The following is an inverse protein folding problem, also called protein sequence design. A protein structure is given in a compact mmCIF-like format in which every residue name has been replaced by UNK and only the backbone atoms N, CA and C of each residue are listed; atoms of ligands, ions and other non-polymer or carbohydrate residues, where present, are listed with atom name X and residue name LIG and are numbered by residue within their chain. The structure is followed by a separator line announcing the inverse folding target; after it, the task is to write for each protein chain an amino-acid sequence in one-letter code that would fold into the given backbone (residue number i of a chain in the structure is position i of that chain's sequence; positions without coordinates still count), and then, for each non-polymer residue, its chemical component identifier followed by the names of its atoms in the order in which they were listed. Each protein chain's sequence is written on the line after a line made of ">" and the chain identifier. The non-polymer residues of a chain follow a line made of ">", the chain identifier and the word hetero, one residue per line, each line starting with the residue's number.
data_IF_369844952592
#
_entry.id   IF_369844952592
#
_cell.length_a   1.000
_cell.length_b   1.000
_cell.length_c   1.000
_cell.angle_alpha   90.00
_cell.angle_beta   90.00
_cell.angle_gamma   90.00
#
_symmetry.space_group_name_H-M   'P 1'
#
loop_
_entity.id
_entity.type
_entity.pdbx_description
1 polymer ?
#
# COMPACT_ATOMS: atom_id res chain seq x y z
N UNK A 1 -39.96 86.15 -38.30
CA UNK A 1 -40.14 84.05 -37.49
C UNK A 1 -39.13 83.35 -38.30
N UNK A 2 -37.55 82.86 -38.17
CA UNK A 2 -37.02 82.02 -38.11
C UNK A 2 -37.50 80.89 -37.30
N UNK A 3 -37.21 79.44 -37.83
CA UNK A 3 -37.76 78.10 -37.49
C UNK A 3 -36.44 77.77 -37.64
N UNK A 4 -36.04 77.36 -36.52
CA UNK A 4 -34.52 76.47 -36.77
C UNK A 4 -35.23 75.31 -36.80
N UNK A 5 -34.57 74.95 -38.40
CA UNK A 5 -33.96 73.02 -38.58
C UNK A 5 -32.74 72.55 -38.10
N UNK A 6 -33.38 71.71 -37.03
CA UNK A 6 -31.90 70.60 -36.58
C UNK A 6 -31.50 69.38 -37.77
N UNK A 7 -30.37 69.85 -38.26
CA UNK A 7 -29.75 68.95 -39.38
C UNK A 7 -29.05 67.72 -38.08
N UNK A 8 -29.44 66.78 -38.09
CA UNK A 8 -28.19 65.52 -37.63
C UNK A 8 -27.52 65.38 -38.63
N UNK A 9 -25.74 65.19 -38.31
CA UNK A 9 -24.55 65.42 -38.93
C UNK A 9 -24.77 63.24 -38.98
N UNK A 10 -25.28 63.09 -40.34
CA UNK A 10 -24.85 61.89 -40.89
C UNK A 10 -23.40 61.17 -39.81
N UNK A 11 -23.47 59.61 -39.65
CA UNK A 11 -23.02 58.61 -39.33
C UNK A 11 -21.77 58.62 -40.74
N UNK A 12 -20.61 59.17 -39.93
CA UNK A 12 -19.21 58.90 -40.80
C UNK A 12 -18.90 57.58 -40.21
N UNK A 13 -18.54 56.16 -41.61
CA UNK A 13 -18.50 54.74 -41.20
C UNK A 13 -16.47 55.07 -41.66
N UNK A 14 -15.80 55.61 -40.29
CA UNK A 14 -14.72 55.24 -40.13
C UNK A 14 -14.11 54.10 -40.38
N UNK A 15 -13.19 53.53 -41.77
CA UNK A 15 -12.29 52.38 -41.83
C UNK A 15 -12.01 51.70 -40.96
N UNK A 16 -11.97 50.91 -40.45
CA UNK A 16 -11.37 49.90 -39.50
C UNK A 16 -10.31 50.13 -39.88
N UNK A 17 -9.35 50.00 -39.34
CA UNK A 17 -7.72 49.61 -39.51
C UNK A 17 -7.46 48.27 -39.06
N UNK A 18 -6.80 47.84 -40.29
CA UNK A 18 -6.10 46.11 -40.23
C UNK A 18 -5.69 46.39 -38.21
N UNK A 19 -6.18 45.49 -37.29
CA UNK A 19 -6.00 45.41 -36.34
C UNK A 19 -4.34 44.07 -36.55
N UNK A 20 -3.38 44.87 -36.36
CA UNK A 20 -2.10 43.71 -36.42
C UNK A 20 -2.27 43.42 -35.78
N UNK A 21 -1.49 41.27 -35.57
CA UNK A 21 -1.66 40.67 -34.11
C UNK A 21 -0.19 41.30 -33.24
N UNK A 22 -1.64 41.32 -32.48
CA UNK A 22 -0.08 42.07 -31.15
C UNK A 22 0.71 40.81 -30.72
N UNK A 23 1.78 40.37 -31.63
CA UNK A 23 2.99 40.00 -31.57
C UNK A 23 3.54 39.82 -30.06
N UNK A 24 3.23 39.28 -29.13
CA UNK A 24 3.63 38.96 -27.82
C UNK A 24 5.17 39.11 -27.60
N UNK A 25 5.60 40.97 -27.26
CA UNK A 25 6.79 41.22 -27.15
C UNK A 25 7.41 40.06 -26.13
N UNK A 26 8.35 39.02 -26.61
CA UNK A 26 9.21 37.95 -25.70
C UNK A 26 9.80 39.06 -24.85
N UNK A 27 9.67 39.57 -23.70
CA UNK A 27 10.83 40.48 -22.76
C UNK A 27 12.04 40.04 -22.77
N UNK A 28 12.61 40.91 -23.38
CA UNK A 28 14.33 40.37 -23.06
C UNK A 28 14.61 39.61 -21.74
N UNK A 29 15.19 38.73 -21.73
CA UNK A 29 15.65 37.67 -19.98
C UNK A 29 16.37 39.14 -19.51
N UNK A 30 16.32 38.71 -18.40
CA UNK A 30 17.12 39.95 -17.13
C UNK A 30 18.60 39.08 -17.47
N UNK A 31 19.14 40.72 -16.58
CA UNK A 31 20.92 40.33 -16.30
C UNK A 31 20.82 39.52 -15.35
N UNK A 32 20.00 39.26 -14.13
CA UNK A 32 19.72 37.92 -13.29
C UNK A 32 19.77 36.38 -14.29
N UNK A 33 18.97 36.50 -14.91
CA UNK A 33 18.55 35.58 -15.73
C UNK A 33 19.78 35.09 -16.84
N UNK A 34 20.50 35.60 -17.59
CA UNK A 34 21.89 35.77 -17.92
C UNK A 34 22.89 34.80 -17.37
N UNK A 35 22.93 35.74 -16.27
CA UNK A 35 24.29 35.46 -14.86
C UNK A 35 23.77 33.87 -14.77
N UNK A 36 22.55 33.77 -14.19
CA UNK A 36 22.43 32.19 -14.01
C UNK A 36 22.53 31.10 -15.09
N UNK A 37 22.00 31.58 -16.56
CA UNK A 37 22.31 30.81 -17.33
C UNK A 37 23.68 30.24 -17.83
N UNK A 38 24.41 31.06 -17.39
CA UNK A 38 25.83 30.75 -17.40
C UNK A 38 26.56 30.06 -16.52
N UNK A 39 25.89 30.41 -14.81
CA UNK A 39 26.30 29.44 -13.62
C UNK A 39 25.99 28.17 -13.66
N UNK A 40 24.90 27.73 -14.51
CA UNK A 40 24.35 26.60 -15.14
C UNK A 40 24.88 25.85 -15.89
N UNK A 41 25.35 26.25 -17.09
CA UNK A 41 26.42 26.10 -18.05
C UNK A 41 27.58 25.27 -17.76
N UNK A 42 28.00 26.33 -16.46
CA UNK A 42 29.49 26.03 -15.97
C UNK A 42 29.09 24.59 -15.15
N UNK A 43 28.19 24.78 -14.55
CA UNK A 43 27.95 23.21 -13.44
C UNK A 43 27.80 21.74 -14.37
N UNK A 44 27.38 22.13 -15.25
CA UNK A 44 27.18 20.90 -16.16
C UNK A 44 28.40 20.38 -16.92
N UNK A 45 29.40 22.02 -17.42
CA UNK A 45 30.50 21.43 -18.03
C UNK A 45 31.54 20.68 -17.03
N UNK A 46 31.23 21.22 -15.69
CA UNK A 46 32.05 21.01 -14.42
C UNK A 46 31.42 19.10 -14.27
N UNK A 47 30.24 18.94 -14.63
CA UNK A 47 29.99 17.54 -14.28
C UNK A 47 30.70 16.31 -15.65
N UNK A 48 30.42 17.18 -16.58
CA UNK A 48 31.21 16.34 -18.10
C UNK A 48 32.74 16.13 -17.80
N UNK A 49 33.24 16.92 -17.16
CA UNK A 49 34.80 16.84 -16.90
C UNK A 49 35.34 16.02 -15.40
N UNK A 50 34.10 16.28 -14.65
CA UNK A 50 34.69 14.81 -13.75
C UNK A 50 34.00 13.47 -14.40
N UNK A 51 33.17 13.14 -15.37
CA UNK A 51 32.87 12.00 -16.20
C UNK A 51 33.87 11.61 -16.48
N UNK A 52 34.41 12.36 -17.39
CA UNK A 52 35.52 12.58 -18.61
C UNK A 52 36.78 11.97 -17.73
N UNK A 53 37.25 12.30 -16.54
CA UNK A 53 38.28 11.93 -15.70
C UNK A 53 38.30 11.09 -15.13
N UNK A 54 36.62 10.25 -14.74
CA UNK A 54 36.49 9.29 -14.30
C UNK A 54 36.95 8.33 -15.43
N UNK A 55 36.34 8.22 -16.68
CA UNK A 55 36.98 7.56 -17.58
C UNK A 55 38.14 7.36 -17.82
N UNK A 56 39.13 8.48 -18.00
CA UNK A 56 40.33 8.75 -17.95
C UNK A 56 40.72 7.29 -16.95
N UNK A 57 40.74 7.57 -15.81
CA UNK A 57 41.30 6.53 -14.31
C UNK A 57 40.14 5.19 -15.18
N UNK A 58 39.68 4.58 -15.01
CA UNK A 58 39.08 3.34 -15.61
C UNK A 58 39.75 2.96 -16.33
N UNK A 59 40.44 3.44 -17.49
CA UNK A 59 40.78 3.40 -18.69
C UNK A 59 42.19 2.58 -18.84
N UNK A 60 42.88 3.76 -17.91
CA UNK A 60 44.23 3.40 -17.16
C UNK A 60 44.46 1.97 -16.23
N UNK A 61 43.54 1.77 -15.63
CA UNK A 61 43.85 0.83 -14.77
C UNK A 61 43.09 -0.66 -15.85
N UNK A 62 42.15 -0.20 -17.08
CA UNK A 62 42.35 -1.80 -17.65
C UNK A 62 43.62 -1.84 -18.20
N UNK A 63 44.66 -0.67 -18.69
CA UNK A 63 45.43 -0.85 -19.52
C UNK A 63 46.18 -1.17 -18.47
N UNK A 64 46.83 -1.04 -17.35
CA UNK A 64 47.57 -1.48 -16.01
C UNK A 64 46.77 -3.52 -16.13
N UNK A 65 45.68 -3.96 -16.24
CA UNK A 65 45.09 -4.98 -16.34
C UNK A 65 45.66 -5.89 -17.71
N UNK A 66 45.45 -5.16 -18.77
CA UNK A 66 45.89 -5.90 -20.20
C UNK A 66 46.99 -5.55 -20.27
N UNK A 67 47.57 -7.09 -21.31
CA UNK A 67 49.11 -6.90 -21.53
C UNK A 67 49.73 -6.27 -22.42
N UNK A 68 50.75 -5.79 -22.04
CA UNK A 68 50.89 -4.94 -22.93
C UNK A 68 51.26 -4.90 -24.26
N UNK A 69 51.38 -4.20 -25.17
CA UNK A 69 51.85 -4.61 -26.64
C UNK A 69 50.66 -5.28 -27.70
N UNK A 70 49.74 -6.00 -26.57
CA UNK A 70 48.43 -6.31 -27.54
C UNK A 70 47.62 -5.44 -27.98
N UNK A 71 46.66 -6.03 -29.09
CA UNK A 71 45.77 -5.32 -29.84
C UNK A 71 44.82 -4.52 -29.27
N UNK A 72 44.25 -5.31 -27.83
CA UNK A 72 43.52 -4.25 -26.64
C UNK A 72 44.07 -3.43 -26.23
N UNK A 73 45.41 -3.32 -25.88
CA UNK A 73 46.04 -2.73 -25.13
C UNK A 73 46.29 -1.42 -26.08
N UNK A 74 46.91 -1.60 -27.23
CA UNK A 74 46.46 -0.48 -28.10
C UNK A 74 45.36 0.51 -28.49
N UNK A 75 44.38 -0.32 -28.69
CA UNK A 75 43.06 0.08 -28.74
C UNK A 75 42.38 0.84 -26.90
N UNK A 76 43.02 0.58 -26.02
CA UNK A 76 43.03 1.75 -24.64
C UNK A 76 43.72 2.81 -25.01
N UNK A 77 44.94 2.96 -25.82
CA UNK A 77 45.68 4.11 -25.51
C UNK A 77 45.33 4.85 -26.47
N UNK A 78 44.41 4.72 -27.37
CA UNK A 78 44.11 5.11 -28.79
C UNK A 78 42.66 6.04 -28.26
N UNK A 79 41.70 5.25 -27.57
CA UNK A 79 40.67 5.61 -26.56
C UNK A 79 41.01 6.76 -25.65
N UNK A 80 42.21 6.48 -24.74
CA UNK A 80 43.06 7.30 -24.02
C UNK A 80 43.25 8.88 -24.52
N UNK A 81 43.69 8.77 -25.56
CA UNK A 81 44.00 9.75 -26.52
C UNK A 81 43.12 10.80 -26.45
N UNK A 82 41.89 9.82 -27.23
CA UNK A 82 40.67 10.74 -27.35
C UNK A 82 39.90 11.76 -26.38
N UNK A 83 40.08 10.58 -24.62
CA UNK A 83 39.36 11.27 -23.48
C UNK A 83 40.51 12.44 -23.07
N UNK A 84 41.63 12.52 -23.20
CA UNK A 84 42.47 13.58 -23.07
C UNK A 84 42.21 14.70 -24.10
N UNK A 85 41.57 14.22 -25.30
CA UNK A 85 41.44 15.59 -26.15
C UNK A 85 39.69 16.32 -25.94
N UNK A 86 38.89 15.39 -25.27
CA UNK A 86 37.76 15.83 -24.48
C UNK A 86 37.77 16.39 -23.53
N UNK A 87 38.05 16.39 -22.78
CA UNK A 87 39.05 17.23 -21.52
C UNK A 87 39.36 18.35 -22.14
N UNK A 88 40.24 18.51 -22.77
CA UNK A 88 41.07 19.58 -22.59
C UNK A 88 40.01 20.82 -23.47
N UNK A 89 39.20 19.94 -24.08
CA UNK A 89 38.18 20.74 -25.32
C UNK A 89 37.43 21.21 -23.82
N UNK A 90 36.76 20.69 -23.44
CA UNK A 90 35.71 21.01 -22.08
C UNK A 90 36.27 22.29 -21.43
N UNK A 91 37.85 21.97 -20.90
CA UNK A 91 38.55 22.81 -19.99
C UNK A 91 38.51 24.26 -20.76
N UNK A 92 38.68 24.08 -21.92
CA UNK A 92 38.71 25.55 -22.87
C UNK A 92 37.43 25.94 -22.64
N UNK A 93 35.91 25.15 -22.70
CA UNK A 93 34.98 25.80 -22.70
C UNK A 93 34.83 26.48 -20.98
N UNK A 94 34.94 25.66 -20.38
CA UNK A 94 34.94 26.26 -19.02
C UNK A 94 35.82 27.20 -18.42
N UNK A 95 36.86 27.60 -19.32
CA UNK A 95 37.67 28.55 -19.15
C UNK A 95 36.43 30.00 -19.88
N UNK A 96 35.93 30.37 -20.96
CA UNK A 96 35.39 30.76 -21.71
C UNK A 96 33.94 30.92 -21.26
N UNK A 97 33.40 30.28 -20.22
CA UNK A 97 32.33 30.33 -19.95
C UNK A 97 32.42 31.20 -18.52
N UNK A 98 33.64 30.94 -18.00
CA UNK A 98 34.08 31.76 -16.32
C UNK A 98 34.21 33.18 -16.74
N UNK A 99 35.08 33.33 -18.01
CA UNK A 99 35.36 34.67 -18.19
C UNK A 99 33.76 35.60 -18.92
N UNK A 100 32.79 34.73 -19.50
CA UNK A 100 31.59 35.55 -19.71
C UNK A 100 30.56 35.44 -17.93
N UNK A 101 30.92 34.65 -17.50
CA UNK A 101 30.16 34.74 -16.24
C UNK A 101 30.47 35.85 -15.65
N UNK A 102 32.26 36.26 -15.41
CA UNK A 102 32.35 37.61 -14.92
C UNK A 102 31.86 38.25 -15.29
N UNK A 103 31.58 38.95 -16.69
CA UNK A 103 31.39 39.92 -17.69
C UNK A 103 30.23 39.89 -16.99
N UNK A 104 29.15 38.71 -16.81
CA UNK A 104 27.42 39.01 -16.84
C UNK A 104 27.38 39.42 -15.32
N UNK A 105 28.58 39.18 -14.25
CA UNK A 105 28.43 39.27 -12.48
C UNK A 105 28.36 40.58 -12.72
N UNK A 106 28.96 41.50 -13.47
CA UNK A 106 29.70 42.88 -13.41
C UNK A 106 28.37 43.87 -13.56
N UNK A 107 27.72 43.54 -14.05
CA UNK A 107 25.72 44.24 -14.63
C UNK A 107 25.21 44.48 -13.25
N UNK A 108 24.96 46.10 -12.61
CA UNK A 108 24.19 45.96 -11.43
C UNK A 108 22.71 45.02 -11.77
N UNK A 109 22.43 44.29 -10.48
CA UNK A 109 21.43 43.41 -10.28
C UNK A 109 21.55 42.10 -11.06
N UNK A 110 22.70 42.04 -11.57
CA UNK A 110 22.80 40.18 -11.90
C UNK A 110 23.10 39.36 -11.07
N UNK A 111 24.00 39.39 -9.98
CA UNK A 111 23.77 38.79 -8.97
C UNK A 111 22.85 39.33 -7.91
N UNK A 112 22.15 38.91 -7.55
CA UNK A 112 20.78 39.23 -7.06
C UNK A 112 20.64 38.13 -5.89
N UNK A 113 21.08 38.01 -4.83
CA UNK A 113 20.95 37.01 -3.19
C UNK A 113 19.43 36.68 -3.78
N UNK A 114 19.66 35.25 -3.41
CA UNK A 114 17.91 34.97 -3.87
C UNK A 114 17.61 35.08 -2.41
N UNK A 115 16.17 35.85 -1.86
CA UNK A 115 15.49 36.25 -0.79
C UNK A 115 15.92 34.75 0.23
N UNK A 116 15.79 35.55 1.48
CA UNK A 116 16.58 34.61 2.54
C UNK A 116 14.94 33.59 2.26
N UNK A 117 15.37 32.23 2.15
CA UNK A 117 13.81 31.55 2.46
C UNK A 117 13.55 31.61 4.21
N UNK A 118 12.39 32.10 3.86
CA UNK A 118 12.04 32.52 6.11
C UNK A 118 10.91 31.06 5.77
N UNK A 119 11.44 30.53 6.41
CA UNK A 119 10.34 29.13 6.56
C UNK A 119 8.95 29.61 7.15
N UNK A 120 8.05 29.68 5.71
CA UNK A 120 6.57 29.85 6.02
C UNK A 120 6.33 28.55 6.85
N UNK A 121 5.99 28.63 7.96
CA UNK A 121 5.34 27.34 9.15
C UNK A 121 5.21 27.44 10.05
N UNK A 122 4.72 26.75 11.34
CA UNK A 122 5.46 26.55 12.88
C UNK A 122 6.70 26.24 13.28
N UNK A 123 7.31 26.91 14.15
CA UNK A 123 8.73 26.56 14.35
C UNK A 123 8.58 24.86 14.28
N UNK A 124 10.01 24.38 13.82
CA UNK A 124 10.24 22.99 14.09
C UNK A 124 10.13 22.16 15.71
N UNK A 125 10.16 23.25 16.13
CA UNK A 125 9.92 23.02 17.82
C UNK A 125 8.51 22.73 18.06
N UNK A 126 7.31 23.58 17.50
CA UNK A 126 6.04 23.39 17.94
C UNK A 126 5.82 21.69 17.27
N UNK A 127 6.47 21.34 16.31
CA UNK A 127 6.21 19.90 16.01
C UNK A 127 6.38 18.55 16.57
N UNK A 128 7.82 19.22 17.15
CA UNK A 128 8.34 18.19 18.43
C UNK A 128 7.99 18.03 19.63
N UNK A 129 7.21 19.51 19.43
CA UNK A 129 6.62 19.81 21.46
C UNK A 129 5.73 18.76 20.94
N UNK A 130 4.83 19.33 20.15
CA UNK A 130 2.98 18.62 19.84
C UNK A 130 3.40 16.84 19.95
N UNK A 131 4.67 16.33 19.11
CA UNK A 131 4.85 14.80 19.60
C UNK A 131 5.20 14.52 20.37
N UNK A 132 6.07 14.84 21.20
CA UNK A 132 6.07 14.71 22.11
C UNK A 132 4.98 14.97 23.43
N UNK A 133 3.74 15.63 23.72
CA UNK A 133 3.03 15.67 24.09
C UNK A 133 2.21 14.41 23.77
N UNK A 134 1.87 14.26 22.93
CA UNK A 134 1.02 13.18 22.50
C UNK A 134 1.72 12.29 23.01
N UNK A 135 2.83 11.94 22.66
CA UNK A 135 3.74 10.52 23.70
C UNK A 135 3.37 10.36 24.87
N UNK A 136 3.57 12.02 26.18
CA UNK A 136 3.94 11.33 27.20
C UNK A 136 2.41 11.54 27.98
N UNK A 137 1.68 12.52 27.46
CA UNK A 137 0.23 12.82 28.03
C UNK A 137 -0.44 11.51 27.03
N UNK A 138 -1.02 11.98 25.59
CA UNK A 138 -1.97 11.52 25.50
C UNK A 138 -2.42 9.72 25.28
N UNK A 139 -0.76 9.25 24.98
CA UNK A 139 -0.29 7.81 24.54
C UNK A 139 -1.05 6.95 26.05
N UNK A 140 -0.30 7.47 27.34
CA UNK A 140 -1.05 6.98 28.68
C UNK A 140 -1.97 6.64 28.98
N UNK A 141 -2.92 7.86 28.83
CA UNK A 141 -4.57 8.60 28.84
C UNK A 141 -5.24 7.43 27.89
N UNK A 142 -4.92 7.14 26.63
CA UNK A 142 -5.45 6.27 25.76
C UNK A 142 -5.20 4.92 26.57
N UNK A 143 -4.05 4.53 26.83
CA UNK A 143 -4.30 3.04 27.77
C UNK A 143 -4.54 2.73 28.63
N UNK A 144 -4.80 3.91 29.77
CA UNK A 144 -5.02 3.91 30.98
C UNK A 144 -6.94 3.66 30.77
N UNK A 145 -7.86 4.71 29.72
CA UNK A 145 -9.00 4.51 29.20
C UNK A 145 -9.09 3.16 28.38
N UNK A 146 -8.78 2.69 27.59
CA UNK A 146 -8.66 1.42 27.44
C UNK A 146 -8.58 0.19 28.33
N UNK A 147 -7.63 0.36 29.05
CA UNK A 147 -8.01 -1.09 30.22
C UNK A 147 -9.03 -0.20 30.83
N UNK A 148 -9.51 0.51 31.24
CA UNK A 148 -10.67 1.11 32.61
C UNK A 148 -11.95 0.35 31.76
N UNK A 149 -12.11 0.45 29.86
CA UNK A 149 -13.35 -0.23 29.85
C UNK A 149 -13.30 -1.97 29.74
N UNK A 150 -11.91 -2.69 29.44
CA UNK A 150 -11.77 -3.56 29.60
C UNK A 150 -12.17 -4.33 30.91
N UNK A 151 -11.70 -3.91 31.99
CA UNK A 151 -12.28 -4.03 33.08
C UNK A 151 -13.65 -3.98 33.53
N UNK A 152 -14.22 -2.96 32.98
CA UNK A 152 -15.57 -2.97 33.51
C UNK A 152 -16.47 -3.95 32.75
N UNK A 153 -16.01 -4.32 31.64
CA UNK A 153 -16.75 -5.51 30.72
C UNK A 153 -16.21 -6.61 31.24
N UNK A 154 -15.02 -7.09 32.08
CA UNK A 154 -14.94 -8.48 32.27
C UNK A 154 -15.91 -8.49 33.76
N UNK A 155 -16.05 -7.77 34.72
CA UNK A 155 -16.17 -7.65 36.01
C UNK A 155 -18.05 -8.25 35.51
N UNK A 156 -18.90 -6.86 34.63
CA UNK A 156 -19.69 -7.63 34.38
C UNK A 156 -20.38 -9.09 33.71
N UNK A 157 -19.43 -9.77 33.31
CA UNK A 157 -19.47 -11.42 33.15
C UNK A 157 -19.19 -12.30 33.96
N UNK A 158 -18.27 -11.79 35.09
CA UNK A 158 -18.22 -12.56 36.41
C UNK A 158 -19.22 -12.89 36.95
N UNK A 159 -20.23 -12.10 37.19
CA UNK A 159 -21.58 -12.23 37.93
C UNK A 159 -22.37 -12.75 37.14
N UNK A 160 -22.66 -14.16 37.14
CA UNK A 160 -23.37 -14.99 36.97
C UNK A 160 -24.57 -15.05 37.54
N UNK A 161 -25.84 -14.54 37.00
CA UNK A 161 -26.86 -14.08 37.88
C UNK A 161 -27.58 -15.35 38.44
N UNK A 162 -27.62 -15.50 40.06
CA UNK A 162 -28.18 -16.42 40.98
C UNK A 162 -29.24 -17.19 40.23
N UNK A 163 -30.05 -16.18 39.61
CA UNK A 163 -31.44 -16.65 38.61
C UNK A 163 -31.16 -17.73 37.67
N UNK A 164 -29.94 -18.00 37.11
CA UNK A 164 -29.53 -18.51 35.87
C UNK A 164 -29.10 -20.09 36.40
N UNK A 165 -28.49 -19.58 37.51
CA UNK A 165 -27.78 -21.03 38.58
C UNK A 165 -28.90 -21.80 38.98
N UNK A 166 -30.50 -21.27 39.35
CA UNK A 166 -31.27 -21.97 39.89
C UNK A 166 -32.49 -21.97 38.97
N UNK A 167 -31.99 -21.52 38.01
CA UNK A 167 -33.14 -22.12 36.80
C UNK A 167 -32.56 -23.47 36.30
N UNK A 168 -31.07 -23.33 36.02
CA UNK A 168 -30.08 -24.48 35.45
C UNK A 168 -30.52 -25.53 36.99
N UNK A 169 -30.74 -25.51 37.77
CA UNK A 169 -30.56 -27.10 38.69
C UNK A 169 -32.04 -27.36 39.17
N UNK A 170 -32.95 -25.97 38.52
CA UNK A 170 -34.55 -26.59 38.23
C UNK A 170 -34.49 -27.71 37.16
N UNK A 171 -33.68 -27.68 36.20
CA UNK A 171 -33.61 -27.64 34.30
C UNK A 171 -33.23 -29.29 34.98
N UNK A 172 -31.89 -29.71 35.65
CA UNK A 172 -31.42 -30.45 35.75
C UNK A 172 -32.39 -31.12 36.93
N UNK A 173 -32.98 -31.02 37.94
CA UNK A 173 -34.15 -32.23 38.86
C UNK A 173 -35.03 -32.55 37.83
N UNK A 174 -35.97 -31.48 37.16
CA UNK A 174 -36.45 -32.07 35.46
C UNK A 174 -36.38 -33.22 34.71
N UNK A 175 -35.04 -32.80 34.59
CA UNK A 175 -34.48 -33.79 33.42
C UNK A 175 -34.26 -35.39 34.50
N UNK A 176 -33.63 -35.39 35.37
CA UNK A 176 -33.91 -36.04 36.34
C UNK A 176 -35.01 -37.12 36.29
N UNK A 177 -35.79 -36.31 36.74
CA UNK A 177 -37.56 -36.87 37.29
C UNK A 177 -37.89 -37.50 35.83
N UNK A 178 -37.72 -36.33 34.62
CA UNK A 178 -38.24 -37.24 33.28
C UNK A 178 -37.36 -38.53 33.13
N UNK A 179 -35.94 -38.72 33.44
CA UNK A 179 -35.29 -39.92 33.10
C UNK A 179 -35.87 -41.08 34.07
N UNK A 180 -35.92 -41.18 34.83
CA UNK A 180 -36.92 -41.61 35.77
C UNK A 180 -38.22 -42.09 35.27
N UNK A 181 -39.05 -41.52 34.83
CA UNK A 181 -40.25 -41.53 34.13
C UNK A 181 -39.74 -42.41 32.71
N UNK A 182 -39.30 -42.32 32.08
CA UNK A 182 -38.76 -42.68 31.07
C UNK A 182 -38.46 -44.15 31.04
N UNK A 183 -37.49 -44.09 31.95
CA UNK A 183 -37.45 -45.72 32.85
C UNK A 183 -38.39 -46.31 32.90
N UNK A 184 -39.44 -46.06 34.16
CA UNK A 184 -40.41 -47.06 34.58
C UNK A 184 -41.76 -46.81 33.44
N UNK A 185 -42.48 -45.87 32.64
CA UNK A 185 -42.57 -46.19 31.19
C UNK A 185 -42.12 -47.38 30.61
N UNK A 186 -40.76 -47.53 30.21
CA UNK A 186 -40.03 -48.46 29.58
C UNK A 186 -40.51 -49.84 30.25
N UNK A 187 -40.37 -49.51 31.36
CA UNK A 187 -40.58 -51.11 32.62
C UNK A 187 -42.36 -51.19 32.34
N UNK A 188 -43.18 -50.55 32.15
CA UNK A 188 -44.42 -50.64 31.97
C UNK A 188 -45.04 -51.21 30.99
N UNK A 189 -44.16 -50.83 30.06
CA UNK A 189 -44.01 -51.41 28.33
C UNK A 189 -43.89 -52.92 28.32
N UNK A 190 -42.14 -53.00 28.84
CA UNK A 190 -42.08 -54.32 28.77
C UNK A 190 -42.76 -55.34 29.22
N UNK A 191 -43.61 -55.02 30.21
CA UNK A 191 -44.46 -55.82 31.66
C UNK A 191 -45.53 -55.90 30.54
N UNK A 192 -46.49 -55.14 30.20
CA UNK A 192 -47.26 -55.09 29.05
C UNK A 192 -47.25 -56.07 27.94
N UNK A 193 -46.04 -56.07 27.38
CA UNK A 193 -45.59 -56.76 26.41
C UNK A 193 -45.44 -58.23 26.27
N UNK A 194 -44.81 -58.48 27.51
CA UNK A 194 -44.64 -59.77 29.03
C UNK A 194 -45.82 -60.83 28.69
N UNK A 195 -46.76 -59.92 29.22
CA UNK A 195 -48.00 -60.28 29.71
C UNK A 195 -49.33 -60.30 28.33
N UNK A 196 -48.88 -59.80 27.30
CA UNK A 196 -49.61 -60.26 26.17
C UNK A 196 -49.26 -60.89 25.11
N UNK A 197 -47.61 -61.35 25.42
CA UNK A 197 -46.78 -62.88 24.93
C UNK A 197 -47.32 -63.94 25.42
N UNK A 198 -46.88 -64.36 26.86
CA UNK A 198 -47.36 -64.72 27.93
C UNK A 198 -48.63 -65.31 27.58
N UNK A 199 -50.01 -64.19 27.45
CA UNK A 199 -51.08 -64.27 27.29
C UNK A 199 -51.46 -65.42 26.17
N UNK A 200 -50.59 -65.05 24.64
CA UNK A 200 -50.61 -65.95 23.44
C UNK A 200 -50.20 -66.95 23.83
N UNK A 201 -49.03 -67.48 24.56
CA UNK A 201 -48.08 -68.47 24.52
C UNK A 201 -49.06 -69.56 24.89
N UNK A 202 -49.94 -69.31 26.20
CA UNK A 202 -50.51 -70.23 26.73
C UNK A 202 -51.20 -71.09 25.93
N UNK A 203 -51.98 -70.37 25.06
CA UNK A 203 -52.95 -70.79 23.97
C UNK A 203 -52.20 -71.61 22.77
N UNK A 204 -50.93 -71.65 22.54
CA UNK A 204 -50.06 -72.07 21.67
C UNK A 204 -49.75 -73.41 21.14
N UNK A 205 -49.40 -74.00 23.25
CA UNK A 205 -48.35 -74.96 23.13
C UNK A 205 -48.77 -76.68 22.51
N UNK A 206 -50.38 -76.91 22.87
CA UNK A 206 -51.14 -77.44 22.25
C UNK A 206 -50.95 -78.44 20.85
N UNK A 207 -50.63 -78.16 19.61
CA UNK A 207 -50.66 -78.98 18.44
C UNK A 207 -49.52 -78.63 17.15
N UNK A 208 -48.95 -79.89 17.09
CA UNK A 208 -48.11 -80.29 15.90
C UNK A 208 -46.47 -80.48 16.09
N UNK A 209 -46.34 -82.25 15.91
CA UNK A 209 -44.85 -82.85 15.21
C UNK A 209 -44.98 -83.94 15.77
N UNK A 210 -45.44 -85.32 15.06
CA UNK A 210 -45.05 -86.55 15.14
C UNK A 210 -45.47 -87.62 14.13
N UNK A 211 -44.91 -87.28 12.75
CA UNK A 211 -43.56 -88.31 12.43
C UNK A 211 -44.53 -89.63 11.43
N UNK A 212 -44.25 -89.89 10.22
CA UNK A 212 -44.22 -91.11 9.55
C UNK A 212 -43.32 -90.79 7.87
N UNK A 213 -41.90 -91.12 7.35
CA UNK A 213 -41.25 -92.53 7.63
C UNK A 213 -42.54 -93.50 6.32
N UNK A 214 -41.58 -93.94 5.15
CA UNK A 214 -41.26 -95.06 4.44
C UNK A 214 -40.07 -94.85 3.46
N UNK A 215 -39.76 -96.33 3.83
CA UNK A 215 -38.10 -96.30 2.63
C UNK A 215 -38.18 -97.38 2.11
N UNK A 216 -37.67 -97.94 0.61
CA UNK A 216 -37.73 -99.16 -0.27
C UNK A 216 -36.95 -99.50 -1.41
N UNK A 217 -36.90 -100.28 -1.60
CA UNK A 217 -35.94 -101.64 -0.71
C UNK A 217 -34.14 -101.76 -1.42
N UNK A 218 -33.93 -102.73 -0.97
CA UNK A 218 -32.65 -102.67 -1.31
C UNK A 218 -31.65 -103.14 -2.44
N UNK A 219 -30.21 -103.11 -2.77
CA UNK A 219 -29.51 -103.43 -3.60
C UNK A 219 -28.32 -104.06 -2.92
N UNK A 220 -28.15 -105.84 -2.65
CA UNK A 220 -27.44 -106.60 -3.22
C UNK A 220 -26.41 -106.93 -4.14
N UNK A 221 -25.34 -106.82 -4.44
CA UNK A 221 -24.59 -107.21 -5.74
C UNK A 221 -24.41 -108.65 -6.30
N UNK A 222 -25.24 -109.09 -7.54
CA UNK A 222 -24.38 -109.57 -8.38
C UNK A 222 -22.97 -110.90 -7.66
N UNK A 223 -23.12 -112.01 -8.67
CA UNK A 223 -23.26 -111.90 -10.16
C UNK A 223 -24.74 -112.58 -10.68
#
# INVERSE_FOLDING_TARGET
>A
MRKASTQQPGSVLTPSAPVAPVAAARSAPSASAIYEGYKAQRDVLTGQLQELEGTRRDITSQMEETAAGSPEHKALEDRLTDVDGRIKAVDQMLAGNSAQLAQAAAVPGAVVQPPPDIPRGPPEEVYVLSGIFIIVVLLPLSIAFAKRIWRKSATAITSLPRELTDRLLRLEQTVEATSLEVERIGEGQRFLTRLFTEGEGARAIGASSAKAIENKPARERLP
#
